data_IF_023819642443
#
_entry.id   IF_023819642443
#
_cell.length_a   1.000
_cell.length_b   1.000
_cell.length_c   1.000
_cell.angle_alpha   90.00
_cell.angle_beta   90.00
_cell.angle_gamma   90.00
#
_symmetry.space_group_name_H-M   'P 1'
#
loop_
_entity.id
_entity.type
_entity.pdbx_description
1 polymer ?
#
# COMPACT_ATOMS: atom_id res chain seq x y z
N UNK A 1 -14.60 17.20 -14.99
CA UNK A 1 -15.92 17.71 -16.25
C UNK A 1 -16.36 17.28 -17.09
N UNK A 2 -15.28 15.13 -16.85
CA UNK A 2 -15.83 14.20 -17.72
C UNK A 2 -14.53 14.12 -18.97
N UNK A 3 -13.84 15.04 -18.98
CA UNK A 3 -12.94 15.02 -19.85
C UNK A 3 -11.64 14.74 -19.84
N UNK A 4 -11.36 13.52 -18.69
CA UNK A 4 -10.14 12.58 -18.13
C UNK A 4 -8.96 13.60 -18.17
N UNK A 5 -8.88 14.85 -18.26
CA UNK A 5 -8.33 15.50 -17.37
C UNK A 5 -7.68 15.64 -15.96
N UNK A 6 -7.61 15.90 -15.05
CA UNK A 6 -7.50 16.55 -13.44
C UNK A 6 -7.97 18.02 -14.03
N UNK A 7 -9.25 18.79 -13.49
CA UNK A 7 -9.92 19.84 -13.22
C UNK A 7 -8.89 20.64 -12.87
N UNK A 8 -7.88 20.07 -11.72
CA UNK A 8 -6.98 21.24 -10.78
C UNK A 8 -5.63 20.53 -10.74
N UNK A 9 -4.89 20.99 -10.44
CA UNK A 9 -3.90 20.75 -9.42
C UNK A 9 -3.54 21.40 -8.30
N UNK A 10 -3.96 21.31 -7.08
CA UNK A 10 -3.82 21.95 -5.69
C UNK A 10 -2.26 22.08 -5.04
N UNK A 11 -1.65 23.47 -5.42
CA UNK A 11 -0.26 22.84 -4.92
C UNK A 11 -0.53 23.21 -3.19
N UNK A 12 -0.17 22.27 -2.26
CA UNK A 12 0.34 22.57 -1.23
C UNK A 12 0.55 23.54 -0.29
N UNK A 13 2.04 23.70 -1.37
CA UNK A 13 3.48 24.39 -0.47
C UNK A 13 3.80 23.75 0.46
N UNK A 14 3.54 22.80 0.90
CA UNK A 14 4.25 21.69 1.80
C UNK A 14 5.70 21.23 1.37
N UNK A 15 6.45 22.54 1.26
CA UNK A 15 8.47 21.57 1.08
C UNK A 15 8.09 20.94 2.43
N UNK A 16 9.03 19.68 1.57
CA UNK A 16 9.44 18.15 2.61
C UNK A 16 8.63 17.25 2.50
N UNK A 17 7.50 17.41 2.26
CA UNK A 17 6.67 16.09 2.05
C UNK A 17 7.34 15.03 1.50
N UNK A 18 6.76 13.79 1.59
CA UNK A 18 7.88 12.58 1.15
C UNK A 18 6.77 11.40 0.18
N UNK A 19 5.89 11.30 1.40
CA UNK A 19 4.74 10.27 1.11
C UNK A 19 3.12 10.23 1.38
N UNK A 20 3.15 10.46 2.72
CA UNK A 20 2.30 10.27 3.28
C UNK A 20 0.73 11.37 3.13
N UNK A 21 -0.13 11.08 2.87
CA UNK A 21 -1.62 12.39 2.40
C UNK A 21 -3.01 11.93 3.03
N UNK A 22 -3.36 12.63 4.08
CA UNK A 22 -4.85 12.08 4.19
C UNK A 22 -5.62 13.33 4.38
N UNK A 23 -7.06 13.57 4.40
CA UNK A 23 -7.57 14.44 4.73
C UNK A 23 -8.73 13.73 5.57
N UNK A 24 -8.67 14.99 6.79
CA UNK A 24 -9.59 14.27 8.30
C UNK A 24 -9.95 15.49 8.41
N UNK A 25 -11.58 15.72 8.54
CA UNK A 25 -12.35 16.63 9.70
C UNK A 25 -11.68 18.25 9.36
N UNK A 26 -11.95 18.28 7.46
CA UNK A 26 -11.74 19.83 6.85
C UNK A 26 -10.07 20.32 7.18
N UNK A 27 -9.22 19.08 7.70
CA UNK A 27 -7.48 19.39 7.07
C UNK A 27 -7.05 18.40 6.15
N UNK A 28 -5.98 18.78 5.67
CA UNK A 28 -5.20 17.99 5.03
C UNK A 28 -3.78 18.10 5.65
N UNK A 29 -3.56 16.71 5.96
CA UNK A 29 -2.14 15.83 6.58
C UNK A 29 -1.43 15.61 5.70
N UNK A 30 -0.10 15.86 5.99
CA UNK A 30 0.97 15.59 5.15
C UNK A 30 2.50 15.57 5.76
N UNK A 31 2.97 14.58 5.65
CA UNK A 31 4.06 13.59 6.18
C UNK A 31 5.47 14.01 5.59
N UNK A 32 6.41 14.52 6.33
CA UNK A 32 7.85 14.17 5.75
C UNK A 32 8.52 12.85 6.37
N UNK A 33 9.83 12.61 6.89
CA UNK A 33 10.58 12.02 7.15
C UNK A 33 10.63 12.22 8.72
N UNK A 34 10.45 12.77 9.13
CA UNK A 34 10.72 13.64 10.24
C UNK A 34 8.93 14.06 11.32
N UNK A 35 8.40 14.66 9.97
CA UNK A 35 7.30 15.35 11.05
C UNK A 35 5.71 15.58 10.18
N UNK A 36 5.07 15.30 10.87
CA UNK A 36 3.37 15.31 10.76
C UNK A 36 2.73 17.04 10.35
N UNK A 37 2.08 17.38 9.34
CA UNK A 37 1.91 18.85 9.45
C UNK A 37 0.52 18.68 9.13
N UNK A 38 -0.31 20.04 9.04
CA UNK A 38 -1.76 19.76 9.13
C UNK A 38 -2.29 21.53 8.19
N UNK A 39 -2.81 21.45 7.33
CA UNK A 39 -3.84 22.86 6.84
C UNK A 39 -4.73 22.65 6.34
N UNK A 40 -5.85 23.71 7.33
CA UNK A 40 -7.31 23.60 6.83
C UNK A 40 -7.09 23.76 5.26
N UNK A 41 -8.09 22.92 5.02
CA UNK A 41 -8.67 22.57 3.51
C UNK A 41 -10.16 22.17 3.26
N UNK A 42 -11.00 22.96 2.18
CA UNK A 42 -12.16 22.27 2.09
C UNK A 42 -12.01 21.51 0.78
N UNK A 43 -12.68 20.68 0.51
CA UNK A 43 -12.96 19.99 -0.51
C UNK A 43 -12.99 20.38 -1.81
N UNK A 44 -12.64 20.54 -2.96
CA UNK A 44 -12.31 21.53 -4.19
C UNK A 44 -11.54 22.62 -3.82
N UNK A 45 -10.79 23.46 -2.86
CA UNK A 45 -10.82 24.53 -2.59
C UNK A 45 -9.24 23.75 -3.85
N UNK A 46 -8.54 24.99 -4.52
CA UNK A 46 -7.44 24.77 -5.09
C UNK A 46 -6.23 25.35 -4.32
N UNK A 47 -6.03 25.49 -3.17
CA UNK A 47 -5.10 25.75 -2.05
C UNK A 47 -5.44 25.79 -0.75
N UNK A 48 -4.27 25.33 -0.31
CA UNK A 48 -5.16 25.32 1.36
C UNK A 48 -5.41 26.69 1.74
N UNK A 49 -6.47 27.44 2.67
CA UNK A 49 -6.65 28.09 3.19
C UNK A 49 -6.05 28.54 4.88
N UNK A 50 -5.33 27.52 5.56
CA UNK A 50 -4.95 27.99 6.52
C UNK A 50 -3.43 28.20 7.18
N UNK A 51 -2.97 28.29 8.29
CA UNK A 51 -1.64 28.52 8.29
C UNK A 51 -1.15 26.30 8.83
N UNK A 52 0.32 26.13 8.18
CA UNK A 52 0.62 25.38 8.63
C UNK A 52 0.59 25.05 10.13
N UNK A 53 0.23 23.94 10.73
CA UNK A 53 0.17 23.31 11.88
C UNK A 53 0.96 22.21 11.82
N UNK A 54 1.57 21.74 13.16
CA UNK A 54 2.80 20.82 13.44
C UNK A 54 2.13 20.07 14.41
N UNK A 55 1.70 18.63 14.28
CA UNK A 55 1.07 17.85 14.24
C UNK A 55 1.72 16.34 14.87
N UNK A 56 2.47 15.28 14.66
CA UNK A 56 3.69 14.93 15.15
C UNK A 56 4.89 15.60 14.71
N UNK A 57 5.70 15.15 15.79
CA UNK A 57 7.15 15.70 15.86
C UNK A 57 7.96 14.13 15.81
N UNK A 58 9.39 14.12 16.14
CA UNK A 58 9.99 13.11 16.59
C UNK A 58 10.02 11.52 15.97
N UNK A 59 9.23 11.37 14.61
CA UNK A 59 9.59 10.59 13.43
C UNK A 59 10.79 10.05 13.14
N UNK A 60 11.60 10.70 13.59
CA UNK A 60 13.36 10.61 13.04
C UNK A 60 14.42 11.43 13.95
N UNK A 61 13.85 11.57 15.07
CA UNK A 61 14.89 12.50 16.36
C UNK A 61 15.78 11.93 16.48
N UNK A 62 17.11 11.80 16.21
CA UNK A 62 18.33 11.15 16.92
C UNK A 62 18.39 9.61 16.00
N UNK A 63 17.80 9.61 14.59
CA UNK A 63 17.85 7.87 14.35
C UNK A 63 16.93 6.89 15.46
N UNK A 64 16.38 7.37 16.17
CA UNK A 64 15.21 6.30 16.60
C UNK A 64 14.20 6.54 16.61
N UNK A 65 14.15 7.71 15.69
CA UNK A 65 12.26 7.61 15.44
C UNK A 65 11.67 6.93 14.23
N UNK A 66 13.12 6.78 13.38
CA UNK A 66 12.60 6.50 12.10
C UNK A 66 14.21 6.39 11.51
N UNK A 67 14.37 6.07 9.89
CA UNK A 67 15.42 5.55 9.51
C UNK A 67 16.29 6.35 8.56
N UNK A 68 16.86 7.00 8.93
CA UNK A 68 17.87 7.93 8.66
C UNK A 68 18.52 8.07 6.98
N UNK A 69 18.91 6.81 6.93
CA UNK A 69 19.67 5.97 5.90
C UNK A 69 18.74 4.92 5.28
N UNK A 70 17.65 5.02 5.51
CA UNK A 70 16.37 3.50 5.06
C UNK A 70 15.45 4.25 4.79
N UNK A 71 14.24 3.53 5.33
CA UNK A 71 12.86 3.72 4.81
C UNK A 71 12.06 5.31 5.01
N UNK A 72 12.29 6.21 4.26
CA UNK A 72 11.95 7.68 5.02
C UNK A 72 10.14 7.86 4.71
N UNK A 73 9.43 7.31 4.41
CA UNK A 73 8.40 7.29 3.92
C UNK A 73 7.45 7.16 5.08
N UNK A 74 6.41 7.71 5.81
CA UNK A 74 5.07 8.13 6.59
C UNK A 74 3.78 8.09 6.54
N UNK A 75 3.37 6.74 5.97
CA UNK A 75 1.96 7.03 5.45
C UNK A 75 1.06 7.52 6.92
N UNK A 76 -0.33 7.84 6.41
CA UNK A 76 -0.81 8.76 7.23
C UNK A 76 -2.30 8.16 6.79
N UNK A 77 -3.55 7.48 7.93
CA UNK A 77 -4.84 7.17 7.74
C UNK A 77 -5.31 7.22 9.26
N UNK A 78 -6.66 7.35 9.18
CA UNK A 78 -7.57 7.85 10.49
C UNK A 78 -8.38 6.54 9.98
N UNK A 79 -8.81 6.12 11.32
CA UNK A 79 -9.96 5.81 11.60
C UNK A 79 -11.77 6.48 11.59
N UNK A 80 -12.69 5.81 11.80
CA UNK A 80 -13.82 6.44 12.16
C UNK A 80 -14.20 7.46 13.44
N UNK A 81 -13.32 7.01 14.27
CA UNK A 81 -12.99 7.26 15.27
C UNK A 81 -11.87 8.70 15.71
N UNK A 82 -11.07 8.82 14.99
CA UNK A 82 -10.25 9.84 14.49
C UNK A 82 -9.02 9.79 15.11
N UNK A 83 -8.93 8.57 15.43
CA UNK A 83 -7.33 8.10 15.99
C UNK A 83 -6.64 8.40 14.32
N UNK A 84 -5.36 8.62 14.82
CA UNK A 84 -4.71 8.87 13.52
C UNK A 84 -3.48 7.54 13.63
N UNK A 85 -3.47 6.92 13.04
CA UNK A 85 -1.81 5.94 12.38
C UNK A 85 -1.29 6.37 11.45
N UNK A 86 0.25 5.94 11.88
CA UNK A 86 1.06 6.49 11.17
C UNK A 86 2.33 4.62 11.06
N UNK A 87 2.30 4.42 9.82
CA UNK A 87 3.57 3.79 9.55
C UNK A 87 5.11 4.56 9.42
N UNK A 88 5.53 3.69 10.36
CA UNK A 88 7.51 3.70 9.87
C UNK A 88 8.28 2.31 9.46
N UNK A 89 9.01 2.46 8.65
CA UNK A 89 9.25 1.47 7.97
C UNK A 89 11.29 1.28 8.96
N UNK A 90 12.28 0.72 8.55
CA UNK A 90 13.17 0.21 9.27
C UNK A 90 14.50 0.86 8.64
N UNK A 91 15.51 1.04 9.47
CA UNK A 91 16.62 2.07 9.16
C UNK A 91 17.37 1.20 8.18
N UNK A 92 17.37 0.01 7.97
CA UNK A 92 18.45 -0.60 6.63
C UNK A 92 17.41 -2.04 7.01
N UNK A 93 18.15 -2.73 5.89
CA UNK A 93 17.37 -4.46 5.16
C UNK A 93 17.00 -4.89 6.61
N UNK A 94 17.53 -4.96 7.64
CA UNK A 94 17.34 -6.12 8.74
C UNK A 94 17.29 -5.03 10.25
N UNK A 95 16.86 -5.00 10.69
CA UNK A 95 16.96 -3.69 11.81
C UNK A 95 16.36 -4.21 13.15
N UNK A 96 17.36 -4.01 14.17
CA UNK A 96 17.14 -4.79 15.44
C UNK A 96 16.54 -3.98 16.25
N UNK A 97 16.42 -2.48 15.96
CA UNK A 97 16.19 -1.09 16.99
C UNK A 97 14.46 -1.81 17.09
N UNK A 98 14.38 -1.47 18.49
CA UNK A 98 12.84 -1.68 18.75
C UNK A 98 11.87 -0.35 18.70
N UNK A 99 12.23 1.00 18.08
CA UNK A 99 11.47 1.79 18.07
C UNK A 99 11.14 2.26 16.17
N UNK A 100 11.21 1.25 15.64
CA UNK A 100 11.23 1.91 14.09
C UNK A 100 10.32 0.37 13.59
N UNK A 101 9.76 0.53 12.24
CA UNK A 101 9.13 -0.97 11.76
C UNK A 101 8.07 -1.53 12.45
N UNK A 102 7.19 -0.29 12.52
CA UNK A 102 6.04 -0.24 13.11
C UNK A 102 4.38 0.84 12.90
N UNK A 103 3.48 0.46 13.12
CA UNK A 103 2.75 1.34 13.09
C UNK A 103 2.25 1.78 14.58
N UNK A 104 1.97 3.23 14.53
CA UNK A 104 1.79 3.99 16.12
C UNK A 104 0.23 4.87 16.07
N UNK A 105 -0.48 4.69 16.72
CA UNK A 105 -1.77 4.97 16.73
C UNK A 105 -2.11 6.14 18.07
N UNK A 106 -2.83 7.34 17.53
CA UNK A 106 -2.39 8.39 18.19
C UNK A 106 -4.31 9.21 18.85
N UNK A 107 -4.36 9.65 19.37
CA UNK A 107 -6.12 10.55 19.63
C UNK A 107 -5.61 11.13 19.52
N UNK A 108 -6.47 11.78 18.53
CA UNK A 108 -5.91 13.30 17.78
C UNK A 108 -6.72 14.34 18.09
N UNK A 109 -8.08 13.45 18.01
CA UNK A 109 -9.43 14.40 18.60
C UNK A 109 -9.15 15.55 19.46
N UNK A 110 -8.72 14.79 20.56
CA UNK A 110 -8.49 15.79 21.51
C UNK A 110 -7.17 16.14 22.38
N UNK A 111 -6.27 16.04 21.64
CA UNK A 111 -4.76 15.99 21.75
C UNK A 111 -3.74 17.28 21.78
N UNK A 112 -3.47 18.10 22.78
CA UNK A 112 -2.77 19.23 22.66
C UNK A 112 -1.20 19.04 21.61
N UNK A 113 -0.99 19.89 20.53
CA UNK A 113 -0.40 19.71 19.39
C UNK A 113 0.78 20.28 19.48
N UNK A 114 1.90 19.83 19.32
CA UNK A 114 2.52 18.97 18.54
C UNK A 114 2.80 17.55 19.58
N UNK A 115 2.15 16.46 19.32
CA UNK A 115 2.18 15.21 19.35
C UNK A 115 3.95 14.89 19.16
N UNK A 116 4.67 13.62 20.44
CA UNK A 116 5.78 12.99 20.39
C UNK A 116 5.35 11.76 19.61
N UNK A 117 5.66 11.38 18.50
CA UNK A 117 5.75 9.82 18.17
C UNK A 117 6.25 9.02 18.84
N UNK A 118 7.37 9.15 19.70
CA UNK A 118 7.03 8.52 20.66
C UNK A 118 6.23 7.72 21.47
N UNK A 119 5.23 9.27 21.77
CA UNK A 119 4.46 8.58 22.56
C UNK A 119 2.95 7.82 22.57
N UNK A 120 3.11 7.47 21.11
CA UNK A 120 2.10 7.04 20.18
C UNK A 120 1.93 5.36 20.77
N UNK A 121 0.86 4.98 20.81
CA UNK A 121 0.76 3.39 21.13
C UNK A 121 0.77 2.65 20.00
N UNK A 122 2.14 1.32 20.63
CA UNK A 122 2.52 0.82 18.82
C UNK A 122 1.27 -0.27 19.13
N UNK A 123 0.58 0.32 17.76
CA UNK A 123 -0.69 -0.90 17.47
C UNK A 123 -0.07 -1.64 16.79
N UNK A 124 0.95 -1.97 15.88
CA UNK A 124 1.40 -3.35 15.58
C UNK A 124 3.37 -2.88 15.44
N UNK A 125 3.33 -4.46 15.40
CA UNK A 125 5.19 -4.31 15.75
C UNK A 125 6.04 -5.17 14.57
N UNK A 126 6.73 -5.08 14.66
CA UNK A 126 7.75 -6.19 13.43
C UNK A 126 7.20 -6.22 12.33
N UNK A 127 7.45 -5.12 11.43
CA UNK A 127 6.91 -4.81 10.23
C UNK A 127 8.14 -3.91 9.32
N UNK A 128 9.09 -4.98 8.47
CA UNK A 128 9.91 -3.91 7.86
C UNK A 128 9.36 -2.38 7.22
N UNK A 129 8.78 -2.37 6.81
CA UNK A 129 8.13 -1.40 5.78
C UNK A 129 7.01 -1.67 5.11
N UNK A 130 5.64 -1.51 6.42
CA UNK A 130 4.08 -1.66 6.18
C UNK A 130 4.11 -0.15 5.15
N UNK A 131 3.75 0.00 3.82
CA UNK A 131 3.97 1.70 3.27
C UNK A 131 2.29 1.69 3.16
N UNK A 132 2.04 0.75 2.10
CA UNK A 132 0.01 0.69 2.11
C UNK A 132 -0.89 0.23 3.43
N UNK A 133 -1.41 1.39 3.79
CA UNK A 133 -2.75 0.87 4.89
C UNK A 133 -3.91 1.23 4.46
N UNK A 134 -4.83 0.64 4.96
CA UNK A 134 -6.31 1.11 4.48
C UNK A 134 -7.54 0.26 5.37
N UNK A 135 -8.48 0.53 5.95
CA UNK A 135 -9.42 0.64 6.51
C UNK A 135 -10.40 -0.55 5.89
N UNK A 136 -10.79 -1.72 6.25
CA UNK A 136 -11.90 -2.22 5.54
C UNK A 136 -13.30 -1.87 6.01
N UNK A 137 -14.43 -2.29 5.05
CA UNK A 137 -15.52 -1.96 5.94
C UNK A 137 -15.97 -2.39 7.16
N UNK A 138 -15.55 -3.18 7.76
CA UNK A 138 -15.73 -3.42 9.24
C UNK A 138 -14.78 -2.42 10.15
N UNK A 139 -13.69 -1.87 9.95
CA UNK A 139 -13.12 -0.80 10.38
C UNK A 139 -12.05 -1.39 10.98
N UNK A 140 -11.40 -2.40 10.11
CA UNK A 140 -10.41 -3.08 10.57
C UNK A 140 -9.17 -2.43 9.60
N UNK A 141 -8.40 -2.31 10.12
CA UNK A 141 -6.91 -1.65 9.35
C UNK A 141 -6.23 -2.88 8.87
N UNK A 142 -5.59 -2.83 7.69
CA UNK A 142 -4.59 -3.31 6.80
C UNK A 142 -3.80 -2.78 6.40
N UNK A 143 -2.47 -3.79 5.85
CA UNK A 143 -1.44 -3.31 5.38
C UNK A 143 -0.90 -3.73 4.48
N UNK A 144 0.06 -2.95 3.56
CA UNK A 144 1.17 -4.48 2.73
C UNK A 144 2.74 -4.12 2.94
N UNK A 145 3.19 -5.54 2.90
CA UNK A 145 4.68 -5.15 3.75
C UNK A 145 5.15 -5.45 2.05
N UNK A 146 6.54 -4.36 2.69
CA UNK A 146 7.96 -4.74 1.91
C UNK A 146 8.66 -5.85 2.62
N UNK A 147 9.31 -6.41 2.21
CA UNK A 147 9.77 -8.17 2.52
C UNK A 147 11.62 -7.47 2.60
N UNK A 148 12.14 -8.13 3.31
CA UNK A 148 13.68 -7.98 3.14
C UNK A 148 14.75 -8.45 2.15
N UNK A 149 15.74 -7.66 2.07
CA UNK A 149 16.62 -7.99 0.46
C UNK A 149 17.71 -8.80 0.72
N UNK A 150 17.57 -9.70 -0.12
CA UNK A 150 18.90 -9.98 -0.35
C UNK A 150 19.05 -11.67 0.23
N UNK A 151 17.74 -11.76 0.96
CA UNK A 151 18.31 -13.25 1.72
C UNK A 151 18.55 -14.57 0.89
N UNK A 152 19.73 -14.77 2.02
CA UNK A 152 20.20 -16.32 1.75
C UNK A 152 20.58 -17.21 2.77
N UNK A 153 19.88 -18.53 2.54
CA UNK A 153 19.64 -19.66 3.88
C UNK A 153 20.16 -21.11 3.06
N UNK A 154 21.30 -20.91 3.45
CA UNK A 154 22.55 -22.49 3.32
C UNK A 154 21.67 -23.60 3.07
N UNK A 155 20.72 -23.64 4.22
CA UNK A 155 19.81 -25.30 4.56
C UNK A 155 18.66 -25.42 3.51
N UNK A 156 18.18 -23.86 2.98
CA UNK A 156 17.46 -23.60 2.19
C UNK A 156 17.36 -23.78 0.60
N UNK A 157 18.52 -23.93 0.43
CA UNK A 157 19.23 -23.16 -1.30
C UNK A 157 19.91 -22.48 -1.42
N UNK A 158 20.38 -22.13 -0.23
CA UNK A 158 21.42 -20.88 -0.78
C UNK A 158 20.94 -19.64 -0.85
N UNK A 159 21.17 -19.25 -1.90
CA UNK A 159 20.36 -17.90 -2.49
C UNK A 159 19.16 -17.63 -3.09
N UNK A 160 18.11 -17.45 -2.01
CA UNK A 160 16.85 -17.54 -2.54
C UNK A 160 16.20 -16.67 -2.69
N UNK A 161 16.88 -15.28 -2.76
CA UNK A 161 16.10 -14.11 -2.61
C UNK A 161 15.28 -13.62 -3.72
N UNK A 162 15.39 -14.59 -5.21
CA UNK A 162 14.46 -13.93 -5.89
C UNK A 162 13.15 -14.44 -5.97
N UNK A 163 12.36 -15.08 -4.90
CA UNK A 163 11.55 -15.69 -5.03
C UNK A 163 11.03 -15.15 -3.55
N UNK A 164 12.07 -15.29 -2.30
CA UNK A 164 11.75 -15.09 -1.05
C UNK A 164 12.31 -13.69 -0.42
N UNK A 165 11.98 -13.08 0.43
CA UNK A 165 11.00 -13.99 1.28
C UNK A 165 9.77 -12.95 0.57
N UNK A 166 8.38 -13.65 0.76
CA UNK A 166 7.16 -12.99 0.33
C UNK A 166 6.91 -11.40 1.04
N UNK A 167 6.37 -10.85 0.23
CA UNK A 167 5.58 -9.44 0.63
C UNK A 167 5.03 -10.12 1.37
N UNK A 168 3.97 -9.18 2.04
CA UNK A 168 2.74 -9.78 3.10
C UNK A 168 1.57 -8.78 2.77
N UNK A 169 0.56 -9.18 2.99
CA UNK A 169 -0.88 -8.40 3.13
C UNK A 169 -1.35 -8.64 4.62
N UNK A 170 -1.15 -7.83 5.59
CA UNK A 170 -1.54 -7.92 6.71
C UNK A 170 -2.68 -6.93 7.42
N UNK A 171 -3.29 -7.96 8.41
CA UNK A 171 -4.36 -7.42 8.94
C UNK A 171 -4.35 -7.04 10.45
N UNK A 172 -4.38 -5.99 11.37
CA UNK A 172 -4.55 -5.64 11.96
C UNK A 172 -5.82 -5.12 12.73
N UNK A 173 -6.43 -6.42 12.79
CA UNK A 173 -7.65 -5.83 14.04
C UNK A 173 -7.27 -5.78 15.63
N UNK A 174 -8.01 -4.48 16.34
CA UNK A 174 -8.06 -4.53 17.24
C UNK A 174 -7.55 -5.10 18.65
N UNK A 175 -8.34 -6.22 18.54
CA UNK A 175 -7.42 -6.96 19.84
C UNK A 175 -5.92 -7.74 19.85
N UNK A 176 -5.30 -7.44 18.42
CA UNK A 176 -4.17 -7.78 17.98
C UNK A 176 -3.40 -6.21 18.85
N UNK A 177 -3.65 -5.38 19.06
CA UNK A 177 -3.14 -3.95 18.95
C UNK A 177 -1.71 -4.63 19.83
N UNK A 178 -0.52 -3.97 20.08
CA UNK A 178 0.68 -4.47 20.62
C UNK A 178 1.05 -5.50 19.96
N UNK A 179 0.99 -5.99 19.38
CA UNK A 179 1.36 -7.59 18.83
C UNK A 179 2.61 -6.91 17.66
N UNK A 180 3.14 -8.36 17.81
CA UNK A 180 4.05 -8.62 16.49
C UNK A 180 4.29 -9.49 15.48
N UNK A 181 4.54 -8.93 13.84
CA UNK A 181 4.70 -9.36 12.78
C UNK A 181 5.59 -10.36 12.37
N UNK A 182 6.70 -10.37 13.61
CA UNK A 182 8.23 -10.85 13.16
C UNK A 182 9.16 -10.70 12.66
N UNK A 183 9.36 -9.31 11.89
CA UNK A 183 10.48 -8.47 11.75
C UNK A 183 11.00 -8.42 12.74
N UNK A 184 12.69 -8.37 12.86
CA UNK A 184 13.36 -8.55 11.26
C UNK A 184 14.23 -9.89 11.96
N UNK A 185 13.54 -10.83 12.66
CA UNK A 185 13.74 -12.17 13.42
C UNK A 185 13.33 -13.31 12.55
N UNK A 186 11.93 -12.88 11.77
CA UNK A 186 11.57 -13.69 11.02
C UNK A 186 10.76 -13.36 9.55
N UNK A 187 10.45 -14.17 8.54
CA UNK A 187 10.46 -14.01 7.10
C UNK A 187 9.46 -15.03 6.79
N UNK A 188 8.34 -14.52 6.11
CA UNK A 188 7.50 -15.44 5.03
C UNK A 188 8.22 -16.58 3.95
N UNK A 189 7.60 -17.23 3.65
CA UNK A 189 7.94 -17.97 2.54
C UNK A 189 6.97 -17.65 1.09
N UNK A 190 7.36 -17.40 0.45
CA UNK A 190 6.96 -17.02 -0.82
C UNK A 190 6.23 -18.71 -1.84
N UNK A 191 7.91 -18.91 -2.25
CA UNK A 191 8.04 -19.99 -3.08
C UNK A 191 9.97 -20.65 -2.65
N UNK A 192 9.71 -21.85 -1.95
CA UNK A 192 11.27 -22.42 -1.45
C UNK A 192 11.72 -23.62 -2.73
N UNK A 193 10.68 -23.84 -3.63
CA UNK A 193 11.09 -24.64 -5.18
C UNK A 193 11.22 -26.21 -4.22
N UNK A 194 10.69 -26.40 -3.26
CA UNK A 194 10.40 -27.75 -2.51
C UNK A 194 11.31 -28.33 -1.40
N UNK A 195 11.97 -26.93 -1.05
CA UNK A 195 12.69 -26.91 0.49
C UNK A 195 11.86 -26.50 1.38
N UNK A 196 11.18 -25.92 1.09
CA UNK A 196 10.47 -24.94 1.93
C UNK A 196 8.67 -25.99 2.92
N UNK A 197 8.19 -25.31 3.13
CA UNK A 197 6.90 -26.09 3.49
C UNK A 197 5.40 -25.73 3.07
N UNK A 198 5.89 -24.62 2.18
CA UNK A 198 4.21 -23.92 1.16
C UNK A 198 4.46 -22.29 1.65
N UNK A 199 4.16 -21.88 0.79
CA UNK A 199 3.97 -20.38 0.32
C UNK A 199 2.85 -19.98 1.75
N UNK A 200 3.28 -18.70 3.00
CA UNK A 200 2.96 -17.99 4.08
C UNK A 200 4.06 -18.81 5.21
N UNK A 201 4.35 -19.82 5.18
CA UNK A 201 5.20 -20.27 6.19
C UNK A 201 6.55 -19.23 6.60
N UNK A 202 6.34 -19.36 8.09
CA UNK A 202 7.54 -18.76 8.27
C UNK A 202 9.06 -19.28 8.60
N UNK A 203 9.58 -18.95 8.63
CA UNK A 203 11.74 -19.28 8.63
C UNK A 203 11.98 -17.98 9.68
N UNK A 204 13.35 -18.75 10.79
CA UNK A 204 14.33 -17.18 11.25
C UNK A 204 14.61 -16.41 9.97
N UNK A 205 15.27 -15.61 10.17
CA UNK A 205 16.26 -14.68 9.12
C UNK A 205 17.65 -15.41 9.89
N UNK A 206 18.37 -15.40 8.79
CA UNK A 206 19.81 -16.35 9.02
C UNK A 206 20.67 -15.62 10.21
N UNK A 207 20.46 -14.20 10.26
CA UNK A 207 21.60 -13.61 11.60
C UNK A 207 21.20 -13.68 12.37
N UNK A 208 19.20 -14.19 13.06
CA UNK A 208 18.82 -14.61 14.29
C UNK A 208 19.09 -16.15 14.46
N UNK A 209 19.54 -17.24 13.03
CA UNK A 209 20.09 -18.37 13.61
C UNK A 209 20.99 -18.26 15.16
N UNK A 210 19.89 -19.57 16.01
CA UNK A 210 20.51 -19.34 17.34
C UNK A 210 19.91 -18.43 18.42
N UNK A 211 19.55 -17.31 18.49
CA UNK A 211 18.48 -16.46 18.72
C UNK A 211 17.10 -17.12 18.63
N UNK A 212 16.67 -16.98 17.74
CA UNK A 212 15.67 -17.69 17.28
C UNK A 212 15.08 -19.11 16.32
N UNK A 213 14.19 -19.77 16.43
CA UNK A 213 14.27 -20.97 15.66
C UNK A 213 13.39 -20.91 14.80
N UNK A 214 12.92 -21.66 13.40
CA UNK A 214 12.03 -21.78 12.68
C UNK A 214 10.67 -21.62 13.26
N UNK A 215 10.83 -22.57 14.26
CA UNK A 215 9.36 -23.56 14.90
C UNK A 215 9.08 -22.21 15.71
N UNK A 216 9.65 -21.16 15.90
CA UNK A 216 9.42 -20.02 17.27
C UNK A 216 8.84 -18.91 16.54
N UNK A 217 9.06 -18.48 15.10
CA UNK A 217 9.16 -17.98 14.16
C UNK A 217 7.71 -17.91 13.69
N UNK A 218 6.80 -19.33 13.13
CA UNK A 218 5.66 -20.27 12.77
C UNK A 218 4.76 -19.84 14.46
N UNK A 219 5.57 -19.77 15.83
CA UNK A 219 4.50 -20.05 16.85
C UNK A 219 4.22 -18.40 17.37
N UNK A 220 5.13 -17.44 17.92
CA UNK A 220 5.46 -16.44 18.55
C UNK A 220 5.22 -15.49 17.85
N UNK A 221 4.49 -15.42 16.40
CA UNK A 221 4.11 -14.04 15.54
C UNK A 221 2.99 -13.87 14.91
N UNK A 222 2.13 -13.01 14.75
CA UNK A 222 1.01 -12.90 14.04
C UNK A 222 1.32 -13.21 12.36
N UNK A 223 0.81 -13.98 12.21
CA UNK A 223 0.80 -14.64 10.36
C UNK A 223 0.15 -13.43 9.60
N UNK A 224 0.97 -13.64 8.02
CA UNK A 224 -0.08 -12.95 7.34
C UNK A 224 -1.04 -13.65 6.51
N UNK A 225 -1.76 -12.55 6.52
CA UNK A 225 -3.38 -13.03 5.87
C UNK A 225 -2.96 -13.55 3.98
N UNK A 226 -2.06 -13.38 3.62
CA UNK A 226 -1.25 -13.50 2.46
C UNK A 226 -0.10 -13.13 2.18
N UNK A 227 0.60 -13.88 1.59
CA UNK A 227 2.34 -13.70 1.18
C UNK A 227 2.08 -14.13 -0.31
N UNK A 228 2.43 -12.94 -1.04
CA UNK A 228 2.65 -12.45 -2.09
C UNK A 228 3.89 -12.53 -3.02
N UNK A 229 4.13 -12.69 -4.34
CA UNK A 229 5.58 -12.33 -4.86
C UNK A 229 6.52 -11.72 -4.36
N UNK A 230 7.72 -11.87 -3.90
CA UNK A 230 8.70 -11.12 -3.54
C UNK A 230 9.25 -10.18 -4.29
N UNK A 231 9.32 -9.18 -3.99
CA UNK A 231 9.63 -7.87 -4.58
C UNK A 231 9.10 -7.50 -5.25
N UNK A 232 7.42 -7.58 -5.48
CA UNK A 232 7.06 -6.86 -6.10
C UNK A 232 6.66 -4.99 -5.70
N UNK A 233 7.43 -4.92 -4.31
CA UNK A 233 6.91 -3.68 -3.44
C UNK A 233 5.74 -3.11 -3.27
N UNK A 234 4.58 -3.26 -2.84
CA UNK A 234 3.66 -2.87 -2.58
C UNK A 234 3.57 -1.78 -1.73
N UNK A 235 2.98 -0.87 -2.22
CA UNK A 235 2.93 0.69 -1.50
C UNK A 235 1.38 1.37 -0.99
N UNK A 236 0.34 0.73 -1.75
CA UNK A 236 -1.13 1.24 -1.88
C UNK A 236 -1.37 -0.21 -1.75
N UNK A 237 -2.69 0.22 -0.54
CA UNK A 237 -4.51 -0.53 -0.77
C UNK A 237 -5.14 0.42 -0.60
N UNK A 238 -6.42 -0.12 -1.24
CA UNK A 238 -7.91 0.62 -1.13
C UNK A 238 -9.01 -0.87 -0.71
N UNK A 239 -10.14 -0.96 -0.27
CA UNK A 239 -11.32 -1.54 -0.30
C UNK A 239 -12.02 -1.27 -1.13
N UNK A 240 -12.52 -1.68 -1.95
CA UNK A 240 -13.48 -1.68 -2.79
C UNK A 240 -15.02 -1.36 -2.14
N UNK A 241 -15.87 -0.27 -1.80
CA UNK A 241 -17.34 0.06 -1.57
C UNK A 241 -18.25 0.12 -2.71
N UNK A 242 -18.71 -0.96 -2.66
CA UNK A 242 -19.91 -0.46 -4.01
C UNK A 242 -21.09 -0.04 -3.48
N UNK A 243 -21.66 1.05 -3.56
CA UNK A 243 -22.83 1.98 -3.50
C UNK A 243 -23.91 1.39 -5.17
N UNK A 244 -24.96 1.10 -4.98
CA UNK A 244 -26.24 1.47 -5.85
C UNK A 244 -26.25 2.89 -6.23
N UNK A 245 -26.41 3.58 -4.85
CA UNK A 245 -26.78 4.97 -5.10
C UNK A 245 -25.04 5.68 -5.57
N UNK A 246 -25.09 6.11 -7.30
CA UNK A 246 -24.37 6.83 -7.82
C UNK A 246 -24.77 7.85 -7.80
N UNK A 247 -23.76 9.37 -8.66
CA UNK A 247 -23.94 10.29 -9.28
C UNK A 247 -24.66 9.49 -10.88
N UNK A 248 -25.90 9.92 -11.28
CA UNK A 248 -26.71 9.59 -12.87
C UNK A 248 -25.39 9.56 -13.87
N UNK A 249 -24.53 10.54 -13.58
CA UNK A 249 -23.60 10.30 -14.84
C UNK A 249 -22.34 9.89 -14.69
N UNK A 250 -21.80 9.05 -13.45
CA UNK A 250 -21.21 7.66 -13.45
C UNK A 250 -21.37 6.50 -13.97
N UNK A 251 -20.07 6.39 -14.80
CA UNK A 251 -19.95 5.21 -15.74
C UNK A 251 -18.67 4.90 -15.28
N UNK A 252 -18.53 3.36 -15.63
CA UNK A 252 -17.20 2.86 -15.66
C UNK A 252 -17.10 2.28 -13.87
N UNK A 253 -17.87 1.88 -12.97
CA UNK A 253 -18.02 1.81 -11.60
C UNK A 253 -17.40 0.04 -11.65
N UNK A 254 -16.87 -0.38 -10.87
CA UNK A 254 -16.53 -1.71 -10.77
C UNK A 254 -17.69 -2.50 -9.73
N UNK A 255 -17.97 -4.00 -10.29
CA UNK A 255 -19.34 -4.72 -10.11
C UNK A 255 -19.45 -5.02 -9.05
N UNK A 256 -20.53 -4.82 -8.18
CA UNK A 256 -21.19 -5.51 -7.16
C UNK A 256 -20.12 -6.52 -6.48
N UNK A 257 -19.71 -7.60 -7.60
CA UNK A 257 -19.34 -8.72 -7.31
C UNK A 257 -17.76 -8.51 -6.66
N UNK A 258 -17.00 -7.19 -6.77
CA UNK A 258 -15.94 -7.22 -6.34
C UNK A 258 -16.23 -6.74 -4.97
N UNK A 259 -17.69 -5.93 -4.21
CA UNK A 259 -17.66 -5.60 -3.24
C UNK A 259 -16.87 -6.07 -1.87
N UNK A 260 -16.03 -5.21 -1.52
CA UNK A 260 -15.49 -5.78 -0.28
C UNK A 260 -13.70 -6.14 -0.69
N UNK A 261 -13.56 -6.20 -1.95
CA UNK A 261 -12.07 -6.83 -2.55
C UNK A 261 -10.87 -5.37 -2.01
N UNK A 262 -9.72 -6.24 -1.88
CA UNK A 262 -8.86 -5.09 -1.45
C UNK A 262 -8.04 -4.87 -3.02
N UNK A 263 -7.56 -3.88 -3.51
CA UNK A 263 -6.93 -3.65 -4.36
C UNK A 263 -5.67 -2.83 -4.19
N UNK A 264 -4.30 -3.54 -4.36
CA UNK A 264 -2.97 -3.04 -4.62
C UNK A 264 -2.12 -2.61 -5.43
N UNK A 265 -1.43 -1.17 -5.38
CA UNK A 265 -0.37 -1.33 -5.99
C UNK A 265 0.86 -1.74 -5.63
N UNK A 266 1.49 -2.62 -6.93
CA UNK A 266 2.88 -3.06 -7.03
C UNK A 266 3.49 -2.15 -7.46
N UNK A 267 4.46 -1.86 -7.13
CA UNK A 267 5.76 -0.68 -7.57
C UNK A 267 6.87 -0.94 -8.14
N UNK A 268 6.86 -2.49 -8.00
CA UNK A 268 7.74 -3.54 -8.88
C UNK A 268 9.28 -3.18 -8.39
N UNK A 269 10.28 -4.75 -8.71
CA UNK A 269 11.31 -5.30 -7.86
C UNK A 269 12.40 -4.07 -8.58
N UNK A 270 13.06 -4.12 -7.51
CA UNK A 270 14.80 -3.53 -7.93
C UNK A 270 15.63 -4.98 -7.68
N UNK A 271 15.22 -5.67 -6.69
CA UNK A 271 15.99 -6.61 -6.44
C UNK A 271 15.81 -8.15 -6.65
N UNK A 272 15.32 -8.41 -7.89
CA UNK A 272 15.28 -9.50 -8.30
C UNK A 272 15.71 -9.65 -9.88
N UNK A 273 16.22 -10.73 -10.23
CA UNK A 273 16.66 -11.05 -11.58
C UNK A 273 15.86 -10.65 -12.76
N UNK A 274 14.71 -11.51 -12.77
CA UNK A 274 13.44 -10.86 -13.34
C UNK A 274 12.58 -9.81 -13.18
N UNK A 275 12.64 -9.01 -13.58
CA UNK A 275 11.31 -7.99 -12.78
C UNK A 275 9.80 -8.70 -12.42
N UNK A 276 9.76 -8.47 -11.39
CA UNK A 276 8.21 -8.67 -10.87
C UNK A 276 7.13 -7.07 -10.51
N UNK A 277 6.18 -7.28 -10.13
CA UNK A 277 5.38 -6.01 -9.62
C UNK A 277 4.78 -5.00 -10.86
N UNK A 278 5.01 -3.87 -10.92
CA UNK A 278 4.71 -2.81 -11.86
C UNK A 278 3.08 -2.66 -12.07
N UNK A 279 2.53 -3.38 -11.13
CA UNK A 279 0.87 -3.26 -11.71
C UNK A 279 0.03 -3.26 -10.64
N UNK A 280 -0.74 -3.28 -11.08
CA UNK A 280 -2.10 -3.12 -9.72
C UNK A 280 -3.19 -4.58 -10.07
N UNK A 281 -2.91 -5.31 -8.64
CA UNK A 281 -3.34 -6.73 -8.50
C UNK A 281 -4.82 -5.95 -7.52
N UNK A 282 -5.84 -7.31 -7.62
CA UNK A 282 -6.91 -7.41 -6.31
C UNK A 282 -6.45 -8.56 -5.60
N UNK A 283 -7.11 -8.62 -4.48
CA UNK A 283 -7.34 -9.85 -3.65
C UNK A 283 -9.08 -10.13 -3.25
N UNK A 284 -9.25 -11.06 -4.02
CA UNK A 284 -10.90 -11.77 -3.32
C UNK A 284 -11.19 -11.81 -1.88
N UNK A 285 -11.86 -11.13 -1.17
CA UNK A 285 -12.11 -10.91 0.00
C UNK A 285 -13.25 -11.78 0.45
N UNK A 286 -14.05 -12.31 1.30
CA UNK A 286 -14.93 -12.98 1.97
C UNK A 286 -15.69 -11.69 2.67
N UNK A 287 -17.06 -12.05 2.54
CA UNK A 287 -18.01 -10.78 3.36
C UNK A 287 -17.79 -10.82 4.60
N UNK A 288 -16.92 -11.61 5.70
CA UNK A 288 -16.33 -11.72 6.98
C UNK A 288 -15.14 -10.58 6.97
N UNK A 289 -14.46 -9.74 5.85
CA UNK A 289 -13.18 -9.23 5.76
C UNK A 289 -12.33 -10.21 6.14
N UNK A 290 -11.98 -11.82 5.46
CA UNK A 290 -10.95 -12.35 5.16
C UNK A 290 -10.36 -12.91 3.96
N UNK A 291 -9.34 -12.98 4.13
CA UNK A 291 -8.59 -13.15 2.44
C UNK A 291 -9.18 -14.50 1.68
N UNK A 292 -10.03 -14.54 0.92
CA UNK A 292 -10.76 -15.97 -0.03
C UNK A 292 -9.65 -16.72 -1.01
N UNK A 293 -8.48 -16.03 -1.48
CA UNK A 293 -7.52 -16.35 -2.15
C UNK A 293 -6.38 -17.06 -1.80
N UNK A 294 -5.46 -17.63 -2.56
CA UNK A 294 -4.33 -18.00 -2.19
C UNK A 294 -3.25 -17.04 -2.92
N UNK A 295 -3.48 -16.46 -3.75
CA UNK A 295 -2.85 -15.15 -4.73
C UNK A 295 -3.57 -13.86 -5.02
N UNK A 296 -3.01 -13.18 -5.66
CA UNK A 296 -3.42 -11.74 -5.77
C UNK A 296 -3.90 -11.87 -7.57
N UNK A 297 -4.61 -11.05 -7.79
CA UNK A 297 -5.19 -11.37 -9.51
C UNK A 297 -4.72 -10.30 -10.21
N UNK A 298 -3.70 -9.91 -10.98
CA UNK A 298 -3.54 -8.82 -12.21
C UNK A 298 -4.98 -8.41 -12.59
N UNK A 299 -4.77 -7.05 -12.16
CA UNK A 299 -5.63 -5.99 -12.86
C UNK A 299 -5.53 -5.58 -13.76
N UNK A 300 -4.11 -4.53 -13.48
CA UNK A 300 -3.04 -3.81 -14.70
C UNK A 300 -1.94 -4.49 -14.76
N UNK A 301 -1.67 -5.02 -16.17
CA UNK A 301 0.15 -4.90 -15.84
C UNK A 301 0.51 -4.66 -17.04
N UNK A 302 2.05 -4.76 -17.69
CA UNK A 302 2.33 -4.53 -18.67
C UNK A 302 1.95 -5.32 -19.85
N UNK A 303 1.38 -5.63 -20.84
CA UNK A 303 1.23 -6.90 -22.11
C UNK A 303 2.32 -7.58 -22.31
N UNK A 304 3.69 -6.58 -22.58
CA UNK A 304 4.61 -7.41 -22.99
C UNK A 304 5.84 -8.67 -21.92
N UNK A 305 6.41 -9.23 -22.86
CA UNK A 305 7.49 -10.20 -21.99
C UNK A 305 7.97 -9.62 -20.89
N UNK A 306 8.64 -8.00 -20.23
CA UNK A 306 8.86 -8.02 -19.47
C UNK A 306 7.51 -7.35 -18.18
N UNK A 307 8.11 -7.59 -17.20
CA UNK A 307 7.45 -6.98 -15.90
C UNK A 307 7.23 -5.45 -15.84
N UNK A 308 8.36 -4.32 -16.60
CA UNK A 308 8.36 -2.81 -16.72
C UNK A 308 7.76 -2.22 -17.99
N UNK A 309 7.04 -1.11 -17.37
CA UNK A 309 6.60 -0.37 -18.80
C UNK A 309 7.59 0.24 -19.00
N UNK A 310 7.93 0.39 -20.22
CA UNK A 310 8.65 1.09 -21.42
C UNK A 310 8.29 2.89 -20.89
N UNK A 311 6.93 3.16 -20.57
CA UNK A 311 6.92 4.14 -19.94
C UNK A 311 7.74 4.97 -18.96
N UNK A 312 8.25 3.62 -17.79
CA UNK A 312 8.64 4.61 -16.90
C UNK A 312 7.51 4.06 -15.69
N UNK A 313 6.05 3.16 -15.88
CA UNK A 313 5.40 3.79 -15.04
C UNK A 313 5.55 2.56 -13.95
N UNK A 314 5.14 3.06 -12.48
CA UNK A 314 5.31 2.43 -11.32
C UNK A 314 4.27 2.64 -10.49
N UNK A 315 3.10 1.64 -10.05
CA UNK A 315 1.91 2.51 -9.67
C UNK A 315 2.50 2.18 -8.13
N UNK A 316 2.04 3.51 -7.33
CA UNK A 316 2.13 3.71 -5.86
C UNK A 316 1.45 3.40 -4.86
N UNK A 317 0.28 4.49 -5.20
CA UNK A 317 -1.57 4.47 -4.44
C UNK A 317 -2.09 4.13 -5.54
N UNK A 318 -3.25 3.61 -4.92
CA UNK A 318 -5.05 3.35 -5.18
C UNK A 318 -5.70 3.97 -4.19
N UNK A 319 -6.91 4.26 -4.74
CA UNK A 319 -8.28 5.21 -4.27
C UNK A 319 -9.02 4.97 -4.99
N UNK A 320 -10.60 5.08 -4.54
CA UNK A 320 -11.77 4.83 -5.40
C UNK A 320 -12.65 6.32 -5.82
N UNK A 321 -12.99 6.61 -6.32
CA UNK A 321 -13.66 8.07 -6.79
C UNK A 321 -15.56 7.45 -6.07
N UNK A 322 -16.40 8.74 -5.95
CA UNK A 322 -17.33 8.91 -5.91
C UNK A 322 -18.27 7.43 -6.64
N UNK A 323 -17.94 7.47 -7.94
CA UNK A 323 -18.27 7.09 -8.70
C UNK A 323 -17.98 5.29 -8.95
N UNK A 324 -17.24 5.18 -8.39
CA UNK A 324 -16.54 3.79 -8.04
C UNK A 324 -15.27 3.07 -9.39
N UNK A 325 -15.12 4.39 -9.10
CA UNK A 325 -13.46 3.87 -10.57
C UNK A 325 -12.16 3.73 -9.88
N UNK A 326 -11.41 3.19 -10.34
CA UNK A 326 -10.29 3.35 -9.51
C UNK A 326 -8.96 4.18 -10.31
N UNK A 327 -8.74 4.71 -8.87
CA UNK A 327 -7.34 6.03 -9.39
C UNK A 327 -5.88 5.54 -9.28
N UNK A 328 -5.00 5.40 -9.68
CA UNK A 328 -3.51 4.89 -9.55
C UNK A 328 -2.68 5.52 -9.72
N UNK A 329 -1.87 6.35 -8.73
CA UNK A 329 -0.82 6.90 -8.96
C UNK A 329 0.38 6.35 -9.48
N UNK A 330 1.62 6.82 -9.95
CA UNK A 330 2.77 6.70 -10.14
C UNK A 330 3.85 7.67 -10.21
N UNK A 331 4.83 7.86 -9.54
CA UNK A 331 6.21 8.36 -9.29
C UNK A 331 7.00 8.54 -10.26
N UNK A 332 7.04 7.35 -11.08
CA UNK A 332 7.27 6.98 -12.52
C UNK A 332 9.24 6.43 -12.49
N UNK A 333 9.66 6.81 -13.14
CA UNK A 333 11.46 6.51 -13.20
C UNK A 333 11.89 7.03 -13.83
N UNK A 334 13.59 7.86 -13.41
CA UNK A 334 14.22 8.64 -14.41
C UNK A 334 13.31 9.47 -14.84
N UNK A 335 12.80 10.37 -14.46
CA UNK A 335 11.78 11.66 -15.15
C UNK A 335 10.84 11.28 -15.45
N UNK A 336 10.15 9.37 -16.00
CA UNK A 336 9.33 9.32 -17.74
C UNK A 336 8.22 8.34 -16.09
N UNK A 337 6.89 8.49 -16.97
CA UNK A 337 6.01 7.50 -16.36
C UNK A 337 5.40 8.29 -14.93
N UNK A 338 5.85 9.43 -14.39
CA UNK A 338 5.14 9.82 -13.41
C UNK A 338 3.71 10.17 -14.01
N UNK A 339 2.29 10.23 -12.85
CA UNK A 339 0.98 10.72 -13.15
C UNK A 339 0.36 9.74 -12.70
N UNK A 340 -1.25 10.24 -12.48
CA UNK A 340 -2.14 9.39 -12.07
C UNK A 340 -2.86 8.69 -13.14
N UNK A 341 -3.22 7.25 -13.41
CA UNK A 341 -4.21 6.76 -14.13
C UNK A 341 -5.97 6.45 -13.79
N UNK A 342 -6.34 6.64 -14.10
CA UNK A 342 -8.32 6.25 -13.83
C UNK A 342 -7.99 4.77 -14.80
N UNK A 343 -8.58 4.29 -14.09
CA UNK A 343 -9.16 2.76 -14.39
C UNK A 343 -10.79 2.66 -14.43
N UNK A 344 -11.26 2.64 -15.27
CA UNK A 344 -12.80 2.38 -15.44
C UNK A 344 -13.31 0.30 -15.60
N UNK A 345 -14.11 0.03 -15.17
CA UNK A 345 -14.56 -0.98 -15.61
C UNK A 345 -15.73 -1.61 -16.18
N UNK A 346 -15.57 -1.89 -17.30
CA UNK A 346 -16.41 -1.75 -18.54
C UNK A 346 -16.86 -3.35 -18.92
N UNK A 347 -18.31 -3.51 -18.80
CA UNK A 347 -19.30 -5.16 -18.75
C UNK A 347 -19.60 -5.49 -20.28
N UNK A 348 -19.15 -4.86 -21.15
CA UNK A 348 -19.08 -4.93 -22.46
C UNK A 348 -20.57 -4.64 -22.71
N UNK A 349 -21.22 -3.75 -22.03
CA UNK A 349 -22.25 -3.63 -22.95
C UNK A 349 -21.92 -2.14 -23.45
N UNK A 350 -22.28 -2.07 -24.53
CA UNK A 350 -21.87 -0.66 -25.98
C UNK A 350 -22.27 0.29 -24.96
N UNK A 351 -21.46 1.31 -24.42
CA UNK A 351 -21.45 2.69 -24.08
C UNK A 351 -19.68 2.67 -23.79
N UNK A 352 -18.98 2.75 -24.79
CA UNK A 352 -17.74 3.02 -24.86
C UNK A 352 -17.52 4.61 -24.48
N UNK A 353 -17.24 4.82 -23.18
CA UNK A 353 -16.62 6.42 -22.50
C UNK A 353 -15.17 6.80 -23.36
N UNK A 354 -15.11 7.14 -24.06
CA UNK A 354 -13.62 7.82 -24.82
C UNK A 354 -13.21 6.91 -25.61
N UNK A 355 -12.34 7.66 -26.57
CA UNK A 355 -11.46 7.32 -27.11
C UNK A 355 -9.73 7.28 -27.44
N UNK A 356 -9.44 6.78 -28.11
CA UNK A 356 -7.81 6.51 -27.81
C UNK A 356 -7.89 5.50 -26.53
N UNK A 357 -7.75 4.04 -26.84
CA UNK A 357 -7.33 3.00 -25.86
C UNK A 357 -6.61 2.01 -25.53
N UNK A 358 -5.86 2.14 -24.59
CA UNK A 358 -4.95 0.71 -24.54
C UNK A 358 -5.67 -0.02 -23.87
N UNK A 359 -5.90 -1.57 -24.44
CA UNK A 359 -6.66 -2.72 -23.66
C UNK A 359 -6.22 -3.47 -22.91
N UNK A 360 -6.58 -3.41 -21.59
CA UNK A 360 -5.93 -4.65 -20.61
C UNK A 360 -6.95 -6.03 -21.23
N UNK A 361 -6.08 -6.68 -21.22
CA UNK A 361 -6.41 -8.22 -20.66
C UNK A 361 -6.41 -9.10 -19.99
N UNK A 362 -7.49 -10.04 -19.93
CA UNK A 362 -7.04 -10.25 -18.50
C UNK A 362 -6.30 -11.49 -18.51
N UNK A 363 -5.95 -12.12 -17.62
CA UNK A 363 -5.20 -13.59 -18.09
C UNK A 363 -5.52 -14.40 -18.92
N UNK A 364 -4.65 -15.14 -19.61
CA UNK A 364 -5.19 -16.26 -19.94
C UNK A 364 -5.83 -17.46 -19.10
N UNK A 365 -7.00 -17.46 -19.14
CA UNK A 365 -7.68 -18.87 -18.44
C UNK A 365 -9.31 -18.76 -18.09
N UNK A 366 -9.93 -17.13 -18.25
CA UNK A 366 -11.04 -17.11 -18.09
C UNK A 366 -12.08 -17.03 -19.13
N UNK A 367 -13.12 -17.79 -19.14
CA UNK A 367 -13.92 -17.48 -20.32
C UNK A 367 -14.44 -16.12 -21.18
N UNK A 368 -14.50 -15.77 -22.08
CA UNK A 368 -14.41 -14.85 -22.94
C UNK A 368 -15.58 -13.47 -22.46
N UNK A 369 -15.89 -13.75 -21.26
CA UNK A 369 -17.16 -12.80 -20.77
C UNK A 369 -16.71 -11.16 -19.88
N UNK A 370 -15.68 -11.02 -19.49
CA UNK A 370 -15.62 -9.66 -19.08
C UNK A 370 -14.17 -9.10 -19.71
N UNK A 371 -14.38 -8.07 -20.41
CA UNK A 371 -12.92 -7.26 -20.67
C UNK A 371 -12.58 -5.82 -19.29
N UNK A 372 -11.70 -5.99 -18.64
CA UNK A 372 -11.31 -4.64 -18.10
C UNK A 372 -11.02 -3.46 -19.60
N UNK A 373 -11.56 -2.42 -19.48
CA UNK A 373 -11.20 -0.98 -20.67
C UNK A 373 -11.24 -0.09 -20.06
N UNK A 374 -10.12 0.48 -20.82
CA UNK A 374 -9.57 2.33 -20.25
C UNK A 374 -9.08 2.26 -19.59
N UNK A 375 -7.77 2.55 -19.78
CA UNK A 375 -6.80 3.50 -18.64
C UNK A 375 -6.69 4.75 -19.31
N UNK A 376 -7.49 6.06 -19.17
CA UNK A 376 -6.28 6.90 -19.60
C UNK A 376 -5.20 7.66 -18.39
N UNK A 377 -4.00 7.85 -19.14
CA UNK A 377 -2.75 8.28 -18.68
C UNK A 377 -2.79 9.77 -18.29
N UNK A 378 -2.79 10.20 -16.71
CA UNK A 378 -3.14 11.67 -16.67
C UNK A 378 -1.71 12.30 -16.51
N UNK A 379 -0.82 12.95 -17.01
CA UNK A 379 0.28 13.29 -16.71
C UNK A 379 0.00 14.29 -15.80
N UNK A 380 0.26 14.06 -14.64
CA UNK A 380 0.55 15.15 -13.68
C UNK A 380 0.81 14.34 -12.40
N UNK A 381 1.81 15.19 -11.66
CA UNK A 381 2.22 14.70 -9.96
C UNK A 381 1.25 14.89 -9.30
N UNK A 382 0.12 13.94 -9.02
CA UNK A 382 -0.95 13.56 -8.62
C UNK A 382 -1.02 12.25 -7.16
N UNK A 383 -1.06 12.91 -6.53
CA UNK A 383 -1.08 11.96 -4.93
C UNK A 383 -2.82 11.91 -4.73
N UNK A 384 -2.84 10.70 -4.62
CA UNK A 384 -4.25 10.58 -4.36
C UNK A 384 -4.60 10.47 -2.44
N UNK A 385 -5.78 11.25 -2.72
CA UNK A 385 -6.15 11.64 -0.79
C UNK A 385 -7.25 10.43 -0.36
N UNK A 386 -6.76 9.64 1.04
CA UNK A 386 -7.49 8.96 1.07
C UNK A 386 -8.79 9.50 2.04
N UNK A 387 -9.93 9.41 1.48
CA UNK A 387 -11.17 10.15 2.15
C UNK A 387 -11.55 8.96 3.85
N UNK A 388 -12.21 9.49 4.43
CA UNK A 388 -12.55 8.68 5.59
C UNK A 388 -13.75 8.70 5.92
#
# INVERSE_FOLDING_TARGET
>A
NGDDVPDARVNIGASGGNHGLAYYNGFIYISSDTTVWRWSYNLGDQSVTGNREVVVVNMNADGQGGAPQGHSTRTLIFDKQGRLYISIGSAGNVDADSYRSRIRRFPLVNSSLPLDFQTGEVFADGLRNEVGLGFDRHGVLWGVENGADSLHRDDLGGDIHNDNPAEELNRFPEELAGSHWGYPECWTEYNLHGTGLGQGTSWAWPSFLGQVTDEQCRENRVQSELAMQAHSAPLGIVFYNYTEERPADCVGAFPKSMDGYAFIAFHGSWNRDVPTGYKVVYVPMSSDGRVNSTDSLDLLRYAGSSAKWGSGYRPVDVDFDDCGRLFVTSDGTQGRGSGVARIAYNDGSERACCGNVDRVFPPSGSSPANQLSTIALMLAIVIVVKFV
#
